data_IF_395684491940
#
_entry.id   IF_395684491940
#
_cell.length_a   1.000
_cell.length_b   1.000
_cell.length_c   1.000
_cell.angle_alpha   90.00
_cell.angle_beta   90.00
_cell.angle_gamma   90.00
#
_symmetry.space_group_name_H-M   'P 1'
#
loop_
_entity.id
_entity.type
_entity.pdbx_description
1 polymer ?
#
# COMPACT_ATOMS: atom_id res chain seq x y z
N UNK A 1 -65.97 4.33 4.45
CA UNK A 1 -65.17 4.04 3.64
C UNK A 1 -63.88 4.97 3.32
N UNK A 2 -63.30 4.84 4.17
CA UNK A 2 -62.06 5.79 4.81
C UNK A 2 -61.28 4.96 4.02
N UNK A 3 -60.14 6.14 3.17
CA UNK A 3 -58.92 5.35 2.17
C UNK A 3 -57.69 5.42 3.05
N UNK A 4 -57.10 4.47 3.62
CA UNK A 4 -55.50 5.14 4.58
C UNK A 4 -54.60 5.23 3.42
N UNK A 5 -54.24 6.05 3.73
CA UNK A 5 -52.89 6.77 2.60
C UNK A 5 -51.72 6.45 3.24
N UNK A 6 -50.87 5.26 2.42
CA UNK A 6 -49.87 4.54 2.88
C UNK A 6 -48.54 5.81 2.89
N UNK A 7 -48.12 6.31 3.73
CA UNK A 7 -46.85 6.75 3.58
C UNK A 7 -45.70 5.90 3.37
N UNK A 8 -45.02 6.03 2.10
CA UNK A 8 -43.64 5.09 2.02
C UNK A 8 -42.66 5.84 3.01
N UNK A 9 -41.85 5.38 3.85
CA UNK A 9 -40.94 4.94 4.15
C UNK A 9 -39.90 5.20 3.73
N UNK A 10 -38.89 6.19 3.09
CA UNK A 10 -37.54 6.03 2.75
C UNK A 10 -36.66 5.60 4.14
N UNK A 11 -35.94 4.50 4.07
CA UNK A 11 -35.60 4.30 4.81
C UNK A 11 -33.60 5.04 4.46
N UNK A 12 -33.41 5.83 4.75
CA UNK A 12 -31.60 6.29 4.20
C UNK A 12 -31.15 5.30 4.83
N UNK A 13 -30.49 4.42 4.81
CA UNK A 13 -29.36 3.13 5.26
C UNK A 13 -28.62 4.74 5.12
N UNK A 14 -28.10 5.16 6.29
CA UNK A 14 -26.47 5.75 6.70
C UNK A 14 -25.60 4.40 6.87
N UNK A 15 -25.10 3.97 5.60
CA UNK A 15 -23.83 3.03 6.46
C UNK A 15 -22.82 4.52 6.34
N UNK A 16 -22.40 3.88 7.76
CA UNK A 16 -20.90 4.29 8.43
C UNK A 16 -19.98 3.92 8.28
N UNK A 17 -19.38 4.47 6.69
CA UNK A 17 -17.89 3.42 6.46
C UNK A 17 -16.82 3.87 7.97
N UNK A 18 -16.33 2.99 8.47
CA UNK A 18 -15.51 3.04 9.55
C UNK A 18 -14.28 3.35 8.58
N UNK A 19 -13.51 4.47 8.49
CA UNK A 19 -12.36 4.49 7.94
C UNK A 19 -11.57 4.64 6.70
N UNK A 20 -12.64 5.28 5.99
CA UNK A 20 -11.82 6.31 4.76
C UNK A 20 -11.09 7.12 4.59
N UNK A 21 -10.21 6.81 4.41
CA UNK A 21 -9.17 8.06 4.77
C UNK A 21 -9.48 9.33 3.25
N UNK A 22 -9.84 10.10 3.42
CA UNK A 22 -9.87 10.92 2.40
C UNK A 22 -8.72 12.07 2.20
N UNK A 23 -8.32 11.47 1.46
CA UNK A 23 -7.12 12.92 0.97
C UNK A 23 -7.92 13.78 0.54
N UNK A 24 -7.67 15.01 1.12
CA UNK A 24 -8.12 16.06 0.92
C UNK A 24 -6.94 16.77 -0.07
N UNK A 25 -7.63 16.85 -1.04
CA UNK A 25 -6.61 18.08 -1.99
C UNK A 25 -6.43 19.57 -1.56
N UNK A 26 -5.26 19.37 -0.88
CA UNK A 26 -4.55 21.32 -0.95
C UNK A 26 -5.03 21.97 -2.00
N UNK A 27 -5.30 23.29 -1.89
CA UNK A 27 -5.03 24.10 -3.62
C UNK A 27 -3.78 24.33 -3.83
N UNK A 28 -3.38 24.09 -5.00
CA UNK A 28 -2.27 23.89 -5.50
C UNK A 28 -1.48 25.49 -5.81
N UNK A 29 -0.73 26.46 -5.22
CA UNK A 29 -0.37 27.39 -5.58
C UNK A 29 0.73 27.15 -7.03
N UNK A 30 0.45 27.37 -7.87
CA UNK A 30 1.32 27.62 -9.18
C UNK A 30 3.40 28.35 -8.92
N UNK A 31 3.81 27.58 -8.80
CA UNK A 31 5.23 27.83 -8.65
C UNK A 31 6.11 27.38 -10.20
N UNK A 32 6.20 28.39 -10.88
CA UNK A 32 6.97 28.56 -11.75
C UNK A 32 8.48 27.46 -11.80
N UNK A 33 8.23 26.02 -13.03
CA UNK A 33 9.55 25.78 -13.18
C UNK A 33 11.01 26.61 -13.57
N UNK A 34 12.21 26.73 -12.86
CA UNK A 34 13.09 27.02 -12.88
C UNK A 34 14.32 25.56 -13.86
N UNK A 35 14.63 25.68 -14.94
CA UNK A 35 14.81 24.64 -14.92
C UNK A 35 16.43 24.67 -14.80
N UNK A 36 16.98 23.48 -13.75
CA UNK A 36 18.10 23.31 -13.41
C UNK A 36 18.63 21.78 -14.38
N UNK A 37 19.83 22.13 -14.99
CA UNK A 37 20.45 20.69 -15.53
C UNK A 37 20.62 20.10 -14.52
N UNK A 38 20.37 18.96 -14.27
CA UNK A 38 21.02 18.05 -13.03
C UNK A 38 21.58 16.80 -13.92
N UNK A 39 22.97 16.67 -13.51
CA UNK A 39 23.87 16.15 -14.04
C UNK A 39 23.43 14.51 -13.37
N UNK A 40 23.50 13.05 -14.75
CA UNK A 40 23.53 12.32 -14.89
C UNK A 40 24.12 11.60 -13.61
N UNK A 41 23.37 10.85 -12.75
CA UNK A 41 23.12 9.36 -11.89
C UNK A 41 23.44 8.60 -13.06
N UNK A 42 24.00 7.87 -12.88
CA UNK A 42 24.41 6.62 -13.57
C UNK A 42 23.25 5.37 -12.64
N UNK A 43 22.27 5.26 -13.92
CA UNK A 43 21.20 3.73 -13.14
C UNK A 43 22.00 2.83 -13.40
N UNK A 44 22.01 2.19 -12.02
CA UNK A 44 22.19 0.84 -12.29
C UNK A 44 21.62 -0.36 -12.95
N UNK A 45 21.95 -0.80 -13.94
CA UNK A 45 20.89 -1.31 -14.64
C UNK A 45 20.17 -2.37 -14.39
N UNK A 46 18.83 -2.36 -14.10
CA UNK A 46 17.94 -2.80 -13.19
C UNK A 46 17.90 -4.20 -13.54
N UNK A 47 18.57 -5.51 -13.58
CA UNK A 47 18.35 -6.82 -14.24
C UNK A 47 16.52 -7.29 -14.22
N UNK A 48 16.45 -7.33 -15.49
CA UNK A 48 15.28 -7.63 -16.14
C UNK A 48 14.94 -9.28 -15.56
N UNK A 49 15.85 -10.09 -15.61
CA UNK A 49 15.61 -11.23 -14.64
C UNK A 49 16.53 -11.62 -13.61
N UNK A 50 16.42 -11.81 -12.36
CA UNK A 50 16.98 -12.67 -11.08
C UNK A 50 17.63 -14.10 -11.05
N UNK A 51 19.21 -13.70 -10.99
CA UNK A 51 20.11 -14.82 -11.27
C UNK A 51 19.79 -15.97 -10.23
N UNK A 52 20.30 -17.35 -10.71
CA UNK A 52 20.21 -18.03 -9.05
C UNK A 52 20.76 -17.84 -7.80
N UNK A 53 21.58 -16.96 -7.93
CA UNK A 53 22.31 -16.54 -6.85
C UNK A 53 21.49 -15.21 -5.79
N UNK A 54 20.72 -14.78 -6.55
CA UNK A 54 19.80 -13.90 -6.24
C UNK A 54 19.10 -14.68 -5.01
N UNK A 55 17.98 -15.33 -6.37
CA UNK A 55 16.93 -16.17 -5.66
C UNK A 55 17.49 -16.88 -4.84
N UNK A 56 18.47 -17.44 -4.50
CA UNK A 56 18.90 -18.15 -3.45
C UNK A 56 18.56 -17.54 -2.08
N UNK A 57 19.09 -16.04 -1.95
CA UNK A 57 18.49 -15.35 -0.52
C UNK A 57 17.36 -15.19 -0.43
N UNK A 58 16.23 -15.35 -0.99
CA UNK A 58 14.82 -15.18 -1.24
C UNK A 58 14.18 -16.61 -0.13
N UNK A 59 13.46 -15.77 0.57
CA UNK A 59 12.31 -16.95 1.11
C UNK A 59 11.35 -17.74 0.20
N UNK A 60 12.03 -18.26 -1.03
CA UNK A 60 11.06 -18.93 -1.71
C UNK A 60 10.28 -20.13 -1.26
N UNK A 61 9.23 -20.56 -1.68
CA UNK A 61 8.53 -21.72 -1.05
C UNK A 61 9.01 -22.33 -2.11
N UNK A 62 9.27 -22.04 -3.57
CA UNK A 62 9.64 -22.75 -4.78
C UNK A 62 10.49 -22.52 -5.32
N UNK A 63 11.80 -23.47 -5.59
CA UNK A 63 13.14 -22.71 -6.22
C UNK A 63 13.54 -22.80 -7.17
N UNK A 64 12.43 -23.44 -7.99
CA UNK A 64 12.81 -23.60 -9.76
C UNK A 64 11.63 -23.30 -9.94
N UNK A 65 12.07 -21.83 -10.77
CA UNK A 65 11.26 -20.80 -11.07
C UNK A 65 10.91 -20.74 -12.61
N UNK A 66 10.52 -20.86 -13.18
CA UNK A 66 10.59 -20.66 -15.04
C UNK A 66 11.18 -19.04 -15.23
N UNK A 67 11.88 -18.88 -16.48
CA UNK A 67 11.72 -17.71 -16.59
C UNK A 67 10.92 -16.60 -16.58
N UNK A 68 9.59 -16.89 -17.02
CA UNK A 68 8.47 -16.22 -17.04
C UNK A 68 8.42 -15.50 -15.28
N UNK A 69 8.09 -16.55 -14.76
CA UNK A 69 7.93 -16.53 -13.26
C UNK A 69 9.45 -15.62 -12.69
N UNK A 70 10.33 -15.33 -13.04
CA UNK A 70 11.38 -14.35 -12.51
C UNK A 70 11.53 -13.50 -12.57
N UNK A 71 10.97 -13.21 -14.07
CA UNK A 71 10.82 -12.11 -14.30
C UNK A 71 9.69 -11.11 -13.45
N UNK A 72 8.64 -11.68 -13.58
CA UNK A 72 7.10 -11.46 -12.60
C UNK A 72 7.95 -10.42 -11.05
N UNK A 73 8.54 -11.88 -10.74
CA UNK A 73 9.20 -11.66 -9.26
C UNK A 73 10.04 -10.63 -9.00
N UNK A 74 10.91 -10.29 -10.24
CA UNK A 74 11.78 -9.20 -10.24
C UNK A 74 10.99 -7.50 -10.17
N UNK A 75 9.61 -7.60 -11.06
CA UNK A 75 9.05 -6.80 -11.03
C UNK A 75 8.49 -6.39 -9.67
N UNK A 76 8.09 -7.16 -8.70
CA UNK A 76 7.67 -6.97 -7.81
C UNK A 76 8.40 -6.47 -6.55
N UNK A 77 9.79 -7.27 -6.87
CA UNK A 77 11.16 -6.75 -5.70
C UNK A 77 11.10 -5.34 -6.06
N UNK A 78 11.00 -4.96 -6.87
CA UNK A 78 11.91 -3.92 -7.89
C UNK A 78 10.98 -2.76 -6.74
N UNK A 79 9.19 -2.99 -6.71
CA UNK A 79 8.12 -2.45 -6.49
C UNK A 79 8.38 -2.21 -5.08
N UNK A 80 8.74 -3.16 -4.16
CA UNK A 80 8.85 -3.18 -2.78
C UNK A 80 10.29 -2.00 -2.52
N UNK A 81 11.27 -2.01 -3.49
CA UNK A 81 12.55 -1.44 -3.11
C UNK A 81 12.26 -0.07 -3.23
N UNK A 82 11.57 0.36 -4.53
CA UNK A 82 11.38 1.85 -4.84
C UNK A 82 10.08 1.98 -3.89
N UNK A 83 9.50 1.44 -3.01
CA UNK A 83 8.93 1.99 -1.91
C UNK A 83 8.86 1.97 -0.80
N UNK A 84 10.38 1.60 -0.45
CA UNK A 84 11.02 1.62 0.85
C UNK A 84 11.53 3.19 1.32
N UNK A 85 11.45 3.61 2.32
CA UNK A 85 11.78 4.77 2.85
C UNK A 85 12.87 5.36 2.14
N UNK A 86 13.94 5.24 2.33
CA UNK A 86 15.32 5.65 1.62
C UNK A 86 15.40 5.56 0.07
N UNK A 87 14.36 4.63 -0.32
CA UNK A 87 14.49 4.68 -1.96
C UNK A 87 13.49 4.98 -2.70
N UNK A 88 12.39 5.25 -1.76
CA UNK A 88 11.23 5.98 -2.31
C UNK A 88 11.31 6.89 -3.78
N UNK A 89 10.74 6.14 -4.91
CA UNK A 89 10.44 6.33 -6.11
C UNK A 89 8.91 6.18 -6.27
N UNK A 90 8.18 7.24 -6.43
CA UNK A 90 6.42 6.85 -6.39
C UNK A 90 6.16 6.74 -7.77
N UNK A 91 6.66 7.57 -8.34
CA UNK A 91 6.40 7.38 -10.22
C UNK A 91 6.82 6.25 -10.91
N UNK A 92 8.47 5.72 -10.09
CA UNK A 92 8.31 4.06 -10.64
C UNK A 92 7.64 3.19 -9.89
N UNK A 93 6.85 3.63 -8.76
CA UNK A 93 6.39 2.37 -8.60
C UNK A 93 4.73 2.98 -9.02
N UNK A 94 4.12 3.59 -9.57
CA UNK A 94 3.28 3.98 -10.56
C UNK A 94 3.30 3.38 -12.11
N UNK A 95 4.56 3.71 -12.60
CA UNK A 95 4.91 3.09 -14.19
C UNK A 95 4.87 1.88 -13.91
N UNK A 96 5.03 1.31 -12.72
CA UNK A 96 4.81 -0.40 -12.86
C UNK A 96 3.44 -0.63 -13.10
N UNK A 97 2.62 -0.56 -12.99
CA UNK A 97 1.32 -1.07 -12.89
C UNK A 97 0.73 -1.07 -14.33
N UNK A 98 -0.02 -1.71 -15.06
CA UNK A 98 -0.86 -1.19 -15.90
C UNK A 98 -1.51 -0.44 -16.47
N UNK A 99 -1.91 0.01 -17.59
CA UNK A 99 -2.99 1.51 -17.76
C UNK A 99 -4.47 1.36 -16.58
N UNK A 100 -4.53 0.24 -16.65
CA UNK A 100 -6.01 0.12 -15.75
C UNK A 100 -5.59 -0.99 -14.70
N UNK A 101 -4.60 -0.99 -14.27
CA UNK A 101 -3.76 -1.40 -13.22
C UNK A 101 -4.28 -0.63 -11.95
N UNK A 102 -4.44 -1.60 -11.02
CA UNK A 102 -5.06 -1.71 -9.27
C UNK A 102 -4.29 -1.70 -8.32
N UNK A 103 -4.45 -1.11 -7.37
CA UNK A 103 -3.69 -0.92 -6.17
C UNK A 103 -5.08 -1.07 -5.48
N UNK A 104 -5.22 -2.41 -4.50
CA UNK A 104 -6.24 -3.23 -3.48
C UNK A 104 -5.84 -2.46 -2.24
N UNK A 105 -5.90 -1.63 -1.19
CA UNK A 105 -5.88 -2.12 0.10
C UNK A 105 -7.10 -2.44 0.65
N UNK A 106 -7.14 -3.86 0.72
CA UNK A 106 -8.03 -4.95 1.21
C UNK A 106 -8.79 -4.67 2.82
N UNK A 107 -8.16 -4.20 3.72
CA UNK A 107 -8.55 -3.75 5.10
C UNK A 107 -9.53 -2.89 5.45
N UNK A 108 -9.32 -1.40 4.72
CA UNK A 108 -10.06 -0.29 4.41
C UNK A 108 -10.73 -0.59 3.27
N UNK A 109 -10.89 -1.29 2.20
CA UNK A 109 -11.63 -1.58 1.09
C UNK A 109 -11.42 -0.55 0.03
N UNK A 110 -10.46 0.20 0.08
CA UNK A 110 -9.86 1.40 -0.62
C UNK A 110 -9.18 0.83 -1.98
N UNK A 111 -9.27 1.57 -3.51
CA UNK A 111 -8.63 0.98 -4.77
C UNK A 111 -8.40 2.91 -4.99
N UNK A 112 -6.54 2.08 -5.25
CA UNK A 112 -5.82 3.51 -6.18
C UNK A 112 -5.58 2.68 -7.45
N UNK A 113 -5.84 3.96 -8.27
CA UNK A 113 -5.45 3.72 -10.13
C UNK A 113 -4.76 5.19 -10.68
N UNK A 114 -4.33 5.00 -11.48
CA UNK A 114 -3.44 6.02 -12.32
C UNK A 114 -2.37 7.08 -11.08
N UNK A 115 -2.66 8.45 -11.08
CA UNK A 115 -1.60 8.88 -10.26
C UNK A 115 -1.89 8.70 -8.79
N UNK A 116 -2.65 8.18 -8.34
CA UNK A 116 -3.10 7.79 -7.16
C UNK A 116 -2.44 6.42 -6.50
N UNK A 117 -1.73 5.88 -7.52
CA UNK A 117 -0.93 4.84 -7.32
C UNK A 117 0.15 4.61 -6.37
N UNK A 118 0.74 6.21 -7.13
CA UNK A 118 1.91 6.80 -6.34
C UNK A 118 2.35 7.50 -4.47
N UNK A 119 0.69 7.60 -4.69
CA UNK A 119 0.40 8.13 -3.31
C UNK A 119 0.49 7.62 -2.60
N UNK A 120 0.47 6.04 -2.73
CA UNK A 120 0.22 4.88 -1.63
C UNK A 120 1.95 4.68 -0.92
N UNK A 121 2.63 4.56 -1.68
CA UNK A 121 3.81 4.90 -0.83
C UNK A 121 4.28 6.34 -0.53
N UNK A 122 4.17 6.94 -1.12
CA UNK A 122 4.32 8.47 -0.37
C UNK A 122 3.76 8.63 0.59
N UNK A 123 3.02 8.10 0.89
CA UNK A 123 1.56 8.05 2.27
C UNK A 123 2.41 7.36 3.43
N UNK A 124 2.73 5.80 3.01
CA UNK A 124 3.35 4.76 4.30
C UNK A 124 4.74 5.87 4.41
N UNK A 125 5.96 6.26 3.51
CA UNK A 125 7.12 7.16 4.17
C UNK A 125 6.84 8.32 4.69
N UNK A 126 5.72 8.98 4.09
CA UNK A 126 5.20 9.92 5.14
C UNK A 126 5.01 9.75 6.79
N UNK A 127 4.59 8.68 6.74
CA UNK A 127 4.53 8.02 8.43
C UNK A 127 5.70 7.57 8.83
N UNK A 128 6.39 6.40 7.94
CA UNK A 128 7.51 5.79 8.97
C UNK A 128 8.85 6.10 7.98
N UNK A 129 9.46 7.65 7.70
CA UNK A 129 10.51 7.47 7.00
C UNK A 129 11.34 6.53 7.01
N UNK A 130 11.63 6.15 7.87
CA UNK A 130 12.40 4.59 7.52
C UNK A 130 11.55 3.11 7.15
N UNK A 131 10.41 3.25 6.86
CA UNK A 131 9.46 1.94 6.31
C UNK A 131 10.61 0.94 5.61
N UNK A 132 10.27 -0.08 5.76
CA UNK A 132 11.06 -1.44 5.46
C UNK A 132 9.83 -2.88 5.17
N UNK A 133 10.34 -3.25 4.16
CA UNK A 133 9.63 -4.92 4.13
C UNK A 133 9.94 -5.83 4.14
N UNK A 134 10.15 -6.79 5.28
CA UNK A 134 11.18 -7.79 5.56
C UNK A 134 10.18 -8.67 4.85
N UNK A 135 10.71 -9.64 4.25
CA UNK A 135 9.74 -10.65 3.07
C UNK A 135 10.11 -11.82 4.01
N UNK A 136 8.94 -12.31 4.58
CA UNK A 136 9.41 -14.12 5.30
C UNK A 136 9.52 -15.63 4.62
N UNK A 137 8.09 -14.74 3.06
CA UNK A 137 7.83 -16.12 2.77
C UNK A 137 7.42 -15.79 1.29
N UNK A 138 7.65 -16.40 0.11
CA UNK A 138 7.57 -16.50 -1.42
C UNK A 138 6.88 -17.03 -1.82
N UNK A 139 5.89 -17.09 -2.73
CA UNK A 139 5.30 -18.07 -3.81
C UNK A 139 5.32 -17.52 -4.69
N UNK A 140 5.72 -18.08 -6.06
CA UNK A 140 5.53 -17.42 -7.44
C UNK A 140 4.75 -18.80 -8.19
N UNK A 141 3.53 -18.58 -9.01
CA UNK A 141 3.11 -19.49 -9.59
C UNK A 141 2.44 -18.56 -11.19
N UNK A 142 3.16 -18.63 -11.74
CA UNK A 142 2.96 -18.00 -13.33
C UNK A 142 2.50 -16.79 -13.33
N UNK A 143 1.54 -15.56 -13.28
CA UNK A 143 1.28 -14.45 -12.84
C UNK A 143 0.69 -14.12 -12.17
N UNK A 144 0.93 -14.94 -10.97
CA UNK A 144 0.96 -14.47 -9.36
C UNK A 144 2.02 -14.77 -8.74
N UNK A 145 2.43 -13.70 -7.54
CA UNK A 145 3.63 -13.52 -6.60
C UNK A 145 2.56 -13.20 -5.04
N UNK A 146 3.01 -14.34 -4.37
CA UNK A 146 1.95 -13.81 -3.30
C UNK A 146 3.31 -14.03 -1.89
N UNK A 147 3.03 -12.90 -1.35
CA UNK A 147 4.12 -12.34 0.01
C UNK A 147 3.74 -12.71 1.45
N UNK A 148 4.24 -13.08 2.09
CA UNK A 148 4.12 -13.04 3.08
C UNK A 148 5.51 -12.05 3.92
N UNK A 149 5.02 -11.04 4.43
CA UNK A 149 5.78 -10.03 4.78
C UNK A 149 5.84 -9.22 6.30
N UNK A 150 6.59 -8.47 6.62
CA UNK A 150 6.06 -7.40 7.47
C UNK A 150 6.64 -5.86 7.72
N UNK A 151 5.83 -5.26 7.63
CA UNK A 151 5.64 -3.95 7.28
C UNK A 151 6.59 -3.46 8.62
N UNK A 152 7.51 -2.91 8.62
CA UNK A 152 8.66 -2.01 9.31
C UNK A 152 8.93 -0.97 9.80
N UNK A 153 9.28 0.39 10.14
CA UNK A 153 9.33 1.19 10.23
C UNK A 153 9.13 2.20 11.78
N UNK A 154 9.63 3.25 11.80
CA UNK A 154 9.06 4.10 12.88
C UNK A 154 8.31 5.15 12.58
N UNK A 155 7.55 5.37 14.01
CA UNK A 155 5.94 6.40 13.40
C UNK A 155 6.83 8.01 13.86
N UNK A 156 7.32 8.42 12.77
CA UNK A 156 7.59 9.73 12.70
C UNK A 156 7.12 10.90 12.03
N UNK A 157 5.53 10.39 11.34
CA UNK A 157 4.97 11.44 10.49
C UNK A 157 3.57 11.76 11.46
N UNK A 158 3.14 12.49 11.04
CA UNK A 158 1.32 12.96 11.72
C UNK A 158 0.68 12.00 11.08
N UNK A 159 -0.29 10.74 11.65
CA UNK A 159 -1.52 10.32 10.76
C UNK A 159 -2.78 11.12 11.19
N UNK A 160 -3.16 11.59 9.87
CA UNK A 160 -4.99 12.04 10.11
C UNK A 160 -5.51 11.00 10.22
N UNK A 161 -6.90 11.21 11.33
CA UNK A 161 -7.56 10.06 11.53
C UNK A 161 -8.94 11.42 11.92
N UNK A 162 -10.33 10.34 11.57
CA UNK A 162 -11.67 11.19 11.67
C UNK A 162 -11.75 12.45 13.48
N UNK A 163 -10.78 11.73 14.10
CA UNK A 163 -10.86 12.40 15.20
C UNK A 163 -10.19 13.75 15.74
N UNK A 164 -9.04 13.46 14.01
CA UNK A 164 -7.97 14.57 14.34
C UNK A 164 -6.78 14.22 13.57
N UNK A 165 -5.65 14.48 14.31
CA UNK A 165 -4.34 14.27 13.79
C UNK A 165 -3.41 13.70 15.30
N UNK A 166 -3.18 12.26 15.03
CA UNK A 166 -2.50 11.75 16.20
C UNK A 166 -0.65 12.21 15.64
N UNK A 167 -0.30 12.50 16.19
CA UNK A 167 0.88 12.62 16.59
C UNK A 167 2.22 11.79 16.97
N UNK A 168 3.25 12.14 15.80
CA UNK A 168 4.23 10.79 16.05
C UNK A 168 5.08 10.42 17.61
N UNK A 169 5.09 9.26 17.74
CA UNK A 169 5.70 9.37 19.17
C UNK A 169 6.83 8.43 19.27
N UNK A 170 7.64 8.21 18.44
CA UNK A 170 8.76 7.46 17.64
C UNK A 170 8.55 6.10 18.10
N UNK A 171 7.02 5.59 18.28
CA UNK A 171 7.09 3.86 18.81
C UNK A 171 7.23 2.96 17.37
N UNK A 172 8.17 2.16 17.49
CA UNK A 172 8.40 0.58 16.35
C UNK A 172 7.20 0.03 15.88
N UNK A 173 6.64 -0.08 14.65
CA UNK A 173 6.11 -0.85 13.82
C UNK A 173 6.47 -1.59 13.56
N UNK A 174 5.99 -3.37 13.98
CA UNK A 174 6.23 -4.53 13.02
C UNK A 174 5.16 -4.96 12.28
N UNK A 175 4.31 -5.07 11.35
CA UNK A 175 3.15 -4.96 10.87
C UNK A 175 2.71 -6.66 10.32
N UNK A 176 2.19 -7.44 10.41
CA UNK A 176 1.88 -8.64 9.49
C UNK A 176 1.40 -8.07 8.58
N UNK A 177 1.53 -8.75 7.49
CA UNK A 177 1.27 -8.18 5.61
C UNK A 177 1.05 -9.76 4.97
N UNK A 178 0.04 -9.59 4.32
CA UNK A 178 0.02 -10.54 2.93
C UNK A 178 -0.49 -9.61 1.64
N UNK A 179 0.21 -10.05 0.53
CA UNK A 179 0.26 -9.28 -0.50
C UNK A 179 0.38 -10.30 -1.65
N UNK A 180 -0.87 -10.21 -2.76
CA UNK A 180 -1.22 -11.20 -3.71
C UNK A 180 -0.80 -9.72 -5.35
N UNK A 181 -0.06 -10.36 -5.94
CA UNK A 181 0.62 -9.18 -7.04
C UNK A 181 -0.13 -10.19 -8.46
N UNK A 182 -1.07 -9.99 -9.32
CA UNK A 182 -1.28 -9.89 -10.83
C UNK A 182 -0.40 -9.54 -11.65
N UNK A 183 0.54 -9.81 -12.79
CA UNK A 183 1.17 -9.75 -13.49
C UNK A 183 0.85 -9.78 -14.91
N UNK A 184 0.89 -9.26 -15.61
CA UNK A 184 0.69 -9.69 -17.08
C UNK A 184 1.39 -8.30 -17.89
N UNK A 185 2.43 -9.49 -19.14
CA UNK A 185 3.51 -8.77 -19.68
C UNK A 185 4.44 -7.56 -19.12
N UNK A 186 4.86 -8.08 -17.87
CA UNK A 186 5.68 -7.72 -17.04
C UNK A 186 5.54 -5.99 -16.66
N UNK A 187 3.85 -6.36 -16.01
CA UNK A 187 3.36 -5.17 -15.52
C UNK A 187 2.16 -5.23 -14.52
N UNK A 188 1.95 -4.67 -13.51
CA UNK A 188 1.11 -4.95 -12.38
C UNK A 188 -0.05 -4.84 -12.57
N UNK A 189 -1.27 -6.11 -13.06
CA UNK A 189 -2.41 -5.60 -13.39
C UNK A 189 -3.39 -5.36 -11.93
N UNK A 190 -3.04 -6.04 -11.01
CA UNK A 190 -3.78 -6.26 -9.50
C UNK A 190 -2.76 -6.27 -8.64
N UNK A 191 -2.84 -5.51 -7.75
CA UNK A 191 -2.46 -5.75 -6.25
C UNK A 191 -3.10 -5.38 -5.09
N UNK A 192 -3.40 -6.82 -4.60
CA UNK A 192 -3.86 -7.01 -3.02
C UNK A 192 -3.39 -6.87 -1.84
N UNK A 193 -3.31 -5.95 -1.21
CA UNK A 193 -2.59 -5.56 0.11
C UNK A 193 -3.34 -5.81 1.48
N UNK A 194 -2.85 -6.55 1.80
CA UNK A 194 -3.75 -6.81 3.49
C UNK A 194 -3.03 -6.31 4.56
N UNK A 195 -2.40 -5.09 4.90
CA UNK A 195 -1.91 -4.66 6.15
C UNK A 195 -2.74 -5.20 7.36
N UNK A 196 -1.91 -5.18 8.55
CA UNK A 196 -2.48 -5.95 9.33
C UNK A 196 -2.91 -4.29 10.62
N UNK A 197 -3.71 -3.09 9.95
CA UNK A 197 -3.51 -2.05 10.38
C UNK A 197 -4.19 -2.31 11.86
N UNK A 198 -4.77 -3.26 12.75
CA UNK A 198 -4.82 -3.17 13.82
C UNK A 198 -3.96 -3.49 15.06
N UNK A 199 -2.76 -4.02 14.59
CA UNK A 199 -1.60 -4.20 14.96
C UNK A 199 -0.67 -2.80 14.59
N UNK A 200 -1.02 -2.66 13.75
CA UNK A 200 0.08 -1.05 13.37
C UNK A 200 -0.43 -0.16 14.39
N UNK A 201 -1.64 -0.15 14.54
CA UNK A 201 -2.43 1.20 15.50
C UNK A 201 -2.57 1.39 16.67
N UNK A 202 -1.92 -0.47 17.09
CA UNK A 202 -1.94 -0.49 18.89
C UNK A 202 -0.55 -0.20 18.66
N UNK A 203 0.50 -0.57 18.07
CA UNK A 203 1.94 -0.20 18.01
C UNK A 203 2.28 0.99 18.28
N UNK A 204 1.34 2.01 17.32
CA UNK A 204 1.72 3.53 17.30
C UNK A 204 0.92 3.98 19.00
N UNK A 205 0.00 3.30 20.07
CA UNK A 205 -0.45 3.91 20.60
C UNK A 205 -1.99 4.21 20.42
N UNK A 206 -2.70 3.90 19.21
CA UNK A 206 -4.04 3.98 19.05
C UNK A 206 -5.05 3.12 19.21
N UNK A 207 -5.77 3.15 20.62
CA UNK A 207 -6.30 2.14 20.67
C UNK A 207 -7.67 1.87 20.20
N UNK A 208 -8.38 1.11 20.49
CA UNK A 208 -9.77 0.89 19.73
C UNK A 208 -10.06 1.26 21.17
N UNK A 209 -11.34 2.14 20.97
CA UNK A 209 -12.58 1.81 22.18
C UNK A 209 -13.54 1.38 22.31
N UNK A 210 -13.23 -0.19 22.86
CA UNK A 210 -14.36 -1.18 23.20
C UNK A 210 -15.28 -0.89 23.86
N UNK A 211 -15.10 -0.01 25.14
CA UNK A 211 -15.92 0.28 26.35
C UNK A 211 -17.25 1.33 25.50
N UNK A 212 -16.92 2.32 24.44
CA UNK A 212 -17.95 3.02 23.73
C UNK A 212 -19.21 2.01 22.86
N UNK A 213 -18.64 0.85 22.43
CA UNK A 213 -19.21 -0.12 21.67
C UNK A 213 -20.44 -0.83 22.53
N UNK A 214 -20.14 -1.24 23.95
CA UNK A 214 -20.26 -2.29 24.79
C UNK A 214 -21.51 -1.10 24.85
N UNK A 215 -21.62 -0.30 25.52
CA UNK A 215 -22.56 0.84 26.23
C UNK A 215 -23.97 1.36 25.26
N UNK A 216 -24.14 0.56 23.90
CA UNK A 216 -24.95 1.19 22.90
C UNK A 216 -25.62 -0.21 22.61
N UNK A 217 -26.12 -1.58 23.60
CA UNK A 217 -26.99 -2.28 23.53
C UNK A 217 -27.73 -2.56 24.25
#
# INVERSE_FOLDING_TARGET
MKLISRKSITATAAIAVLGGLSIAAAPTQAATPTHSSATGHSGAAVHTTLTDRELAKLPLTNRHLTKHERANLAVVLRDYYVAEGKTLDADAFENSFAKDGVFNDMVPGVAYRGEALGDVPRYMVGLFPDVHRELKRITVNDDVVSIELSIQGTFEGPLQSPAGTVKPNGARVDVPTADFWYLHDGKVEKFDCFVGYSTMYAQMGVNFDWASAVDKH
#
